data_IF_303676038390
#
_entry.id   IF_303676038390
#
_cell.length_a   1.000
_cell.length_b   1.000
_cell.length_c   1.000
_cell.angle_alpha   90.00
_cell.angle_beta   90.00
_cell.angle_gamma   90.00
#
_symmetry.space_group_name_H-M   'P 1'
#
loop_
_entity.id
_entity.type
_entity.pdbx_description
1 polymer ?
#
# COMPACT_ATOMS: atom_id res chain seq x y z
N UNK A 1 -2.58 -3.54 6.87
CA UNK A 1 -1.28 -3.13 6.27
C UNK A 1 -1.60 -3.52 4.73
N UNK A 2 -0.55 -2.25 4.76
CA UNK A 2 -0.32 -2.59 2.74
C UNK A 2 0.88 -1.93 2.69
N UNK A 3 1.22 -2.36 1.26
CA UNK A 3 3.06 -1.90 1.14
C UNK A 3 2.40 -0.73 -0.15
N UNK A 4 3.10 0.76 0.34
CA UNK A 4 2.74 1.77 0.08
C UNK A 4 3.77 2.12 -0.85
N UNK A 5 3.30 3.06 -2.30
CA UNK A 5 4.57 3.20 -2.60
C UNK A 5 3.86 4.59 -3.37
N UNK A 6 5.19 5.47 -3.91
CA UNK A 6 4.59 6.62 -4.36
C UNK A 6 5.82 7.39 -5.44
N UNK A 7 4.94 7.79 -6.73
CA UNK A 7 6.09 8.50 -7.59
C UNK A 7 5.85 10.30 -7.50
N UNK A 8 6.80 10.79 -7.24
CA UNK A 8 6.44 12.51 -7.34
C UNK A 8 6.99 12.77 -8.97
N UNK A 9 6.11 13.97 -9.58
CA UNK A 9 5.79 14.17 -11.13
C UNK A 9 5.96 15.59 -11.01
N UNK A 10 7.20 16.58 -11.56
CA UNK A 10 7.16 17.36 -11.91
C UNK A 10 6.06 17.98 -12.35
N UNK A 11 5.09 18.83 -11.68
CA UNK A 11 3.92 19.66 -12.63
C UNK A 11 4.42 19.82 -14.02
N UNK A 12 5.06 20.58 -14.72
CA UNK A 12 5.14 20.43 -16.45
C UNK A 12 5.11 18.59 -17.14
N UNK A 13 5.45 17.82 -16.25
CA UNK A 13 5.12 16.50 -16.81
C UNK A 13 4.17 15.68 -16.46
N UNK A 14 3.40 16.14 -15.70
CA UNK A 14 2.04 15.20 -15.19
C UNK A 14 1.08 14.67 -16.60
N UNK A 15 0.86 13.04 -16.65
CA UNK A 15 0.15 12.96 -17.80
C UNK A 15 -1.22 13.42 -17.63
N UNK A 16 -1.74 13.16 -18.64
CA UNK A 16 -3.39 12.70 -18.70
C UNK A 16 -3.81 11.60 -18.55
N UNK A 17 -4.76 11.45 -18.36
CA UNK A 17 -5.29 10.06 -18.26
C UNK A 17 -5.11 9.38 -19.38
N UNK A 18 -5.40 9.63 -20.44
CA UNK A 18 -5.12 9.01 -21.47
C UNK A 18 -3.83 8.64 -21.97
N UNK A 19 -2.75 9.98 -21.67
CA UNK A 19 -1.32 9.83 -21.96
C UNK A 19 -1.09 8.78 -21.20
N UNK A 20 -0.91 8.05 -20.10
CA UNK A 20 -0.70 7.34 -19.19
C UNK A 20 -1.08 6.34 -19.60
N UNK A 21 -2.13 5.68 -19.98
CA UNK A 21 -3.11 4.65 -20.29
C UNK A 21 -2.63 3.97 -21.06
N UNK A 22 -2.35 4.95 -22.18
CA UNK A 22 -1.14 4.61 -23.46
C UNK A 22 -0.07 4.06 -23.02
N UNK A 23 0.79 4.82 -21.69
CA UNK A 23 1.70 4.05 -21.31
C UNK A 23 2.04 2.87 -20.46
N UNK A 24 1.46 2.66 -19.80
CA UNK A 24 0.86 1.61 -19.26
C UNK A 24 0.24 0.24 -20.01
N UNK A 25 -0.33 0.53 -20.73
CA UNK A 25 -1.14 -0.31 -22.51
C UNK A 25 0.23 -1.25 -22.69
N UNK A 26 1.84 -0.18 -22.83
CA UNK A 26 2.90 -0.63 -23.69
C UNK A 26 3.54 -1.50 -22.61
N UNK A 27 3.11 -1.77 -21.42
CA UNK A 27 4.21 -2.32 -20.46
C UNK A 27 3.83 -3.29 -19.75
N UNK A 28 2.33 -4.10 -19.46
CA UNK A 28 1.62 -4.20 -18.62
C UNK A 28 0.77 -5.60 -18.77
N UNK A 29 -0.41 -5.27 -19.40
CA UNK A 29 -1.74 -5.42 -19.60
C UNK A 29 -2.65 -4.68 -18.81
N UNK A 30 -2.06 -4.12 -18.35
CA UNK A 30 -3.19 -2.72 -17.57
C UNK A 30 -3.91 -1.98 -17.83
N UNK A 31 -4.52 -1.85 -17.76
CA UNK A 31 -5.59 -0.48 -18.58
C UNK A 31 -6.20 0.09 -17.42
N UNK A 32 -6.37 1.28 -17.38
CA UNK A 32 -7.17 2.77 -16.69
C UNK A 32 -8.16 2.48 -17.63
N UNK A 33 -9.39 2.76 -16.36
CA UNK A 33 -10.89 2.56 -16.57
C UNK A 33 -11.60 3.96 -16.38
N UNK A 34 -11.33 4.71 -15.41
CA UNK A 34 -11.58 6.45 -15.11
C UNK A 34 -10.69 6.82 -15.77
N UNK A 35 -11.11 7.52 -17.00
CA UNK A 35 -10.45 8.52 -17.31
C UNK A 35 -11.05 10.11 -17.27
N UNK A 36 -10.14 10.95 -16.55
CA UNK A 36 -10.39 12.33 -16.49
C UNK A 36 -9.39 13.10 -17.36
N UNK A 37 -10.34 13.76 -18.03
CA UNK A 37 -9.71 14.68 -19.47
C UNK A 37 -8.62 16.09 -18.75
N UNK A 38 -8.49 16.20 -17.08
CA UNK A 38 -8.24 16.97 -16.64
C UNK A 38 -6.36 16.38 -16.37
N UNK A 39 -5.79 17.46 -16.25
CA UNK A 39 -4.24 17.13 -16.09
C UNK A 39 -4.38 17.53 -14.75
N UNK A 40 -4.78 18.20 -13.56
CA UNK A 40 -4.85 18.46 -12.43
C UNK A 40 -5.22 17.30 -11.44
N UNK A 41 -6.33 16.43 -12.30
CA UNK A 41 -6.60 14.94 -11.92
C UNK A 41 -6.73 13.86 -12.91
N UNK A 42 -5.38 13.30 -12.92
CA UNK A 42 -5.48 12.68 -14.10
C UNK A 42 -6.00 11.42 -14.23
N UNK A 43 -6.53 10.97 -12.55
CA UNK A 43 -6.89 9.66 -12.58
C UNK A 43 -8.50 9.55 -12.18
N UNK A 44 -9.08 10.70 -12.35
CA UNK A 44 -10.28 10.96 -11.96
C UNK A 44 -10.81 9.96 -10.56
N UNK A 45 -9.22 9.84 -9.53
CA UNK A 45 -10.11 8.94 -8.34
C UNK A 45 -11.08 10.07 -8.02
N UNK A 46 -11.78 8.68 -7.24
CA UNK A 46 -13.40 9.06 -6.72
C UNK A 46 -12.79 9.94 -5.75
N UNK A 47 -13.83 10.52 -4.55
CA UNK A 47 -13.38 11.11 -3.32
C UNK A 47 -13.17 10.13 -2.46
N UNK A 48 -13.42 8.80 -2.46
CA UNK A 48 -12.64 7.83 -1.89
C UNK A 48 -11.25 7.01 -2.12
N UNK A 49 -10.70 7.63 -2.78
CA UNK A 49 -8.84 7.69 -2.73
C UNK A 49 -8.71 5.79 -3.53
N UNK A 50 -9.24 5.71 -4.84
CA UNK A 50 -9.58 4.61 -5.48
C UNK A 50 -9.21 4.71 -6.94
N UNK A 51 -8.41 3.65 -7.54
CA UNK A 51 -8.55 3.76 -8.87
C UNK A 51 -8.84 2.40 -9.20
N UNK A 52 -9.65 2.46 -10.63
CA UNK A 52 -10.52 1.73 -11.49
C UNK A 52 -9.68 0.98 -12.48
N UNK A 53 -9.25 -0.07 -12.80
CA UNK A 53 -8.00 -0.30 -13.68
C UNK A 53 -9.13 -1.70 -14.41
N UNK A 54 -8.47 -2.30 -15.22
CA UNK A 54 -8.70 -3.56 -16.30
C UNK A 54 -7.28 -4.42 -16.11
N UNK A 55 -7.35 -5.09 -15.35
CA UNK A 55 -6.16 -6.60 -15.07
C UNK A 55 -6.96 -7.40 -15.95
N UNK A 56 -5.80 -8.17 -16.81
CA UNK A 56 -6.17 -9.02 -18.46
C UNK A 56 -7.86 -8.62 -18.43
N UNK A 57 -8.16 -7.77 -18.50
CA UNK A 57 -9.87 -7.94 -18.70
C UNK A 57 -10.70 -7.81 -17.48
N UNK A 58 -10.47 -7.99 -16.30
CA UNK A 58 -11.16 -8.31 -15.37
C UNK A 58 -11.09 -6.57 -14.51
N UNK A 59 -12.11 -6.29 -13.77
CA UNK A 59 -12.16 -5.06 -13.11
C UNK A 59 -11.69 -5.12 -12.23
N UNK A 60 -10.90 -4.15 -11.77
CA UNK A 60 -10.20 -4.24 -9.96
C UNK A 60 -10.02 -2.71 -9.69
N UNK A 61 -10.05 -3.09 -8.14
CA UNK A 61 -10.22 -1.16 -7.56
C UNK A 61 -8.42 -1.20 -6.73
N UNK A 62 -7.91 -0.18 -7.19
CA UNK A 62 -6.33 0.14 -6.26
C UNK A 62 -7.05 1.17 -5.42
N UNK A 63 -6.59 1.36 -4.43
CA UNK A 63 -6.13 1.91 -3.31
C UNK A 63 -5.36 3.10 -4.14
N UNK A 64 -5.44 3.97 -4.25
CA UNK A 64 -4.89 5.42 -5.02
C UNK A 64 -5.32 6.60 -4.81
N UNK A 65 -4.46 7.31 -4.28
CA UNK A 65 -4.50 9.03 -4.44
C UNK A 65 -3.78 9.90 -5.24
N UNK A 66 -3.71 10.88 -5.75
CA UNK A 66 -2.86 12.00 -6.60
C UNK A 66 -3.53 12.91 -5.73
N UNK A 67 -2.42 13.83 -5.28
CA UNK A 67 -2.10 15.26 -4.80
C UNK A 67 -1.06 15.98 -5.17
N UNK A 68 -1.03 17.37 -5.00
CA UNK A 68 -0.27 18.29 -5.19
C UNK A 68 0.66 18.34 -4.11
N UNK A 69 2.15 17.96 -4.52
CA UNK A 69 3.07 18.36 -2.91
C UNK A 69 2.82 19.33 -2.48
N UNK A 70 2.67 19.74 -1.02
CA UNK A 70 2.81 20.87 -0.35
C UNK A 70 4.02 20.55 0.58
N UNK A 71 5.18 21.51 0.38
CA UNK A 71 6.19 21.83 0.97
C UNK A 71 6.19 21.77 2.82
N UNK A 72 5.18 22.42 3.32
CA UNK A 72 4.34 23.09 4.42
C UNK A 72 3.75 22.15 5.06
N UNK A 73 2.55 21.15 4.26
CA UNK A 73 1.72 20.04 4.86
C UNK A 73 2.69 18.43 4.79
N UNK A 74 2.99 18.47 3.91
CA UNK A 74 3.78 16.80 3.50
C UNK A 74 4.88 16.45 4.18
N UNK A 75 4.99 17.28 5.20
CA UNK A 75 6.71 17.47 5.75
C UNK A 75 7.51 16.53 6.12
N UNK A 76 6.87 14.96 6.45
CA UNK A 76 8.06 14.09 7.07
C UNK A 76 8.34 13.31 6.59
N UNK A 77 7.40 12.22 5.91
CA UNK A 77 7.89 11.07 5.32
C UNK A 77 8.18 10.76 4.00
N UNK A 78 7.60 12.04 3.16
CA UNK A 78 7.98 11.95 1.60
C UNK A 78 9.56 12.59 1.47
N UNK A 79 9.63 13.97 2.08
CA UNK A 79 10.52 15.05 2.15
C UNK A 79 12.05 14.46 2.63
N UNK A 80 11.78 13.92 3.89
CA UNK A 80 12.84 13.39 4.98
C UNK A 80 13.16 12.20 3.81
N UNK A 81 12.60 10.90 3.31
CA UNK A 81 12.66 10.26 2.63
C UNK A 81 13.64 10.42 1.19
N UNK A 82 13.40 11.52 0.58
CA UNK A 82 13.75 12.33 -0.24
C UNK A 82 15.11 13.03 -0.34
N UNK A 83 15.03 13.16 0.55
CA UNK A 83 16.20 14.22 1.25
C UNK A 83 17.29 13.15 1.66
N UNK A 84 17.17 12.17 2.24
CA UNK A 84 18.19 11.04 2.64
C UNK A 84 18.90 10.52 1.33
N UNK A 85 17.92 10.61 0.30
CA UNK A 85 18.38 10.06 -1.07
C UNK A 85 19.19 10.34 -1.78
N UNK A 86 19.45 12.18 -1.29
CA UNK A 86 20.23 13.30 -2.03
C UNK A 86 19.26 13.63 -3.21
N UNK A 87 18.05 13.95 -3.13
CA UNK A 87 17.50 14.57 -4.28
C UNK A 87 16.97 16.16 -3.70
N UNK A 88 17.09 17.39 -4.81
CA UNK A 88 16.82 18.75 -4.38
C UNK A 88 15.43 18.52 -4.58
N UNK A 89 14.64 18.68 -3.36
CA UNK A 89 13.09 18.69 -2.73
C UNK A 89 12.94 20.27 -3.35
N UNK A 90 13.50 21.11 -3.86
CA UNK A 90 13.09 22.32 -4.11
C UNK A 90 12.60 22.30 -5.81
N UNK A 91 13.28 21.41 -6.52
CA UNK A 91 12.51 20.71 -7.72
C UNK A 91 10.97 20.29 -7.58
N UNK A 92 10.44 19.82 -6.79
CA UNK A 92 9.35 19.15 -6.47
C UNK A 92 7.95 20.08 -6.06
N UNK A 93 8.36 21.31 -5.43
CA UNK A 93 7.51 22.14 -5.18
C UNK A 93 6.34 22.51 -6.44
N UNK A 94 5.49 22.19 -5.94
CA UNK A 94 3.93 21.74 -7.21
C UNK A 94 4.14 20.61 -7.65
N UNK A 95 4.55 19.54 -7.45
CA UNK A 95 5.10 18.10 -8.11
C UNK A 95 3.76 17.76 -7.90
N UNK A 96 2.88 16.72 -8.59
CA UNK A 96 2.01 16.05 -8.61
C UNK A 96 2.35 14.71 -8.39
N UNK A 97 2.09 14.02 -7.14
CA UNK A 97 2.00 12.61 -6.42
C UNK A 97 1.25 12.08 -6.45
N UNK A 98 1.69 10.60 -7.29
CA UNK A 98 0.79 9.53 -7.07
C UNK A 98 0.80 8.47 -6.02
N UNK A 99 0.16 7.91 -4.83
CA UNK A 99 0.40 7.16 -4.12
C UNK A 99 -0.29 6.01 -4.44
N UNK A 100 0.03 4.81 -4.09
CA UNK A 100 -1.07 3.66 -4.05
C UNK A 100 -0.50 2.55 -2.92
N UNK A 101 -1.67 1.54 -3.03
CA UNK A 101 -1.09 0.41 -1.92
C UNK A 101 -1.72 -0.72 -2.33
N UNK A 102 -0.91 -1.75 -2.01
CA UNK A 102 -0.56 -2.98 -2.60
C UNK A 102 -0.84 -3.91 -1.29
N UNK A 103 -1.76 -4.88 -1.35
CA UNK A 103 -2.59 -5.89 -0.72
C UNK A 103 -2.33 -7.04 -0.81
N UNK A 104 -3.05 -7.97 -0.41
CA UNK A 104 -3.13 -9.43 -0.77
C UNK A 104 -3.07 -10.09 -2.55
N UNK A 105 -3.56 -9.10 -2.78
CA UNK A 105 -4.35 -9.66 -4.03
C UNK A 105 -3.14 -9.46 -5.54
N UNK A 106 -2.69 -10.07 -6.32
CA UNK A 106 -1.39 -10.00 -6.94
C UNK A 106 -1.86 -8.74 -7.97
N UNK A 107 -2.71 -8.52 -8.12
CA UNK A 107 -3.72 -7.52 -8.91
C UNK A 107 -3.19 -6.41 -8.76
N UNK A 108 -3.20 -6.25 -7.20
CA UNK A 108 -2.51 -4.91 -6.88
C UNK A 108 -1.19 -4.54 -6.88
N UNK A 109 -0.39 -5.60 -7.24
CA UNK A 109 1.37 -5.82 -7.04
C UNK A 109 1.33 -5.38 -8.86
N UNK A 110 0.96 -6.05 -9.32
CA UNK A 110 0.97 -5.45 -11.08
C UNK A 110 0.49 -3.99 -11.14
N UNK A 111 -0.72 -3.63 -11.30
CA UNK A 111 -1.29 -2.47 -11.20
C UNK A 111 -0.64 -1.60 -10.42
N UNK A 112 0.48 -1.63 -9.39
CA UNK A 112 1.06 -0.79 -8.91
C UNK A 112 2.84 -0.26 -9.33
N UNK A 113 3.36 -1.57 -9.89
CA UNK A 113 4.40 -1.99 -10.86
C UNK A 113 4.22 -0.92 -11.63
N UNK A 114 3.04 -1.28 -12.66
CA UNK A 114 2.70 -0.97 -14.13
C UNK A 114 2.78 0.96 -14.10
N UNK A 115 1.69 1.18 -12.82
CA UNK A 115 2.05 2.74 -13.12
C UNK A 115 3.14 3.43 -11.98
N UNK A 116 3.95 2.94 -11.36
CA UNK A 116 5.33 3.59 -11.01
C UNK A 116 5.89 3.55 -12.04
N UNK A 117 6.34 2.25 -13.07
CA UNK A 117 7.15 2.34 -14.14
C UNK A 117 6.72 3.23 -14.98
N UNK A 118 5.45 3.58 -15.43
CA UNK A 118 4.88 4.63 -16.53
C UNK A 118 5.68 5.84 -15.99
N UNK A 119 4.81 6.31 -14.47
CA UNK A 119 4.91 7.50 -14.07
C UNK A 119 6.75 7.75 -14.28
N UNK A 120 7.68 7.10 -13.68
CA UNK A 120 9.03 7.52 -13.60
C UNK A 120 10.19 7.88 -14.94
N UNK A 121 9.48 6.37 -16.26
CA UNK A 121 10.03 6.28 -17.36
C UNK A 121 9.71 7.05 -18.06
N UNK A 122 8.45 7.23 -18.35
CA UNK A 122 7.83 8.10 -19.54
C UNK A 122 7.42 9.86 -18.83
N UNK A 123 7.28 9.78 -17.68
CA UNK A 123 7.16 11.34 -17.62
C UNK A 123 7.86 11.62 -16.03
N UNK A 124 8.70 11.33 -16.39
CA UNK A 124 9.98 11.65 -15.61
C UNK A 124 10.26 11.72 -13.82
N UNK A 125 8.88 11.01 -13.21
CA UNK A 125 9.13 10.50 -11.80
C UNK A 125 9.90 10.08 -11.42
N UNK A 126 9.89 10.54 -9.93
CA UNK A 126 10.69 10.20 -8.91
C UNK A 126 10.00 9.54 -8.09
N UNK A 127 10.14 7.94 -8.08
CA UNK A 127 9.72 6.97 -7.43
C UNK A 127 10.11 6.62 -6.18
N UNK A 128 9.00 6.03 -4.89
CA UNK A 128 9.67 5.69 -3.67
C UNK A 128 9.03 4.58 -3.22
N UNK A 129 9.47 3.14 -2.37
CA UNK A 129 9.08 2.42 -1.37
C UNK A 129 9.38 2.77 -0.01
N UNK A 130 8.00 2.98 0.55
CA UNK A 130 8.02 3.20 1.82
C UNK A 130 8.58 2.28 2.75
N UNK A 131 8.37 0.89 2.70
CA UNK A 131 8.36 -0.23 3.00
C UNK A 131 10.33 -0.77 3.37
N UNK A 132 11.30 -0.50 1.95
CA UNK A 132 12.78 -0.51 2.51
C UNK A 132 13.31 0.89 2.29
N UNK A 133 12.25 2.13 2.22
CA UNK A 133 13.19 3.11 2.03
C UNK A 133 13.94 3.52 0.89
N UNK A 134 13.97 2.97 -0.14
CA UNK A 134 14.18 3.09 -1.50
C UNK A 134 13.51 3.72 -2.37
N UNK A 135 14.35 5.00 -2.94
CA UNK A 135 14.01 5.69 -3.99
C UNK A 135 14.89 6.04 -5.05
N UNK A 136 14.32 6.27 -6.35
CA UNK A 136 15.29 6.96 -7.73
C UNK A 136 14.42 7.24 -8.62
N UNK A 137 15.45 7.23 -9.62
CA UNK A 137 14.48 7.44 -11.10
C UNK A 137 14.38 6.15 -11.53
N UNK A 138 15.40 5.97 -13.04
CA UNK A 138 15.30 5.18 -13.93
C UNK A 138 15.40 3.87 -13.54
N UNK A 139 16.81 3.94 -12.84
CA UNK A 139 17.84 2.70 -12.14
C UNK A 139 16.85 1.73 -10.95
N UNK A 140 15.97 2.65 -10.23
CA UNK A 140 14.87 2.69 -9.24
C UNK A 140 13.75 1.70 -9.94
N UNK A 141 13.40 2.29 -11.42
CA UNK A 141 12.09 1.60 -11.63
C UNK A 141 12.71 -0.06 -12.52
N UNK A 142 13.81 0.09 -13.07
CA UNK A 142 14.46 -1.01 -13.59
C UNK A 142 14.60 -2.03 -12.22
N UNK A 143 14.96 -1.99 -11.13
CA UNK A 143 14.94 -2.95 -9.87
C UNK A 143 13.51 -2.66 -9.56
N UNK A 144 12.47 -2.34 -9.76
CA UNK A 144 11.12 -1.91 -9.12
C UNK A 144 10.79 -3.56 -9.43
N UNK A 145 10.43 -4.08 -10.52
CA UNK A 145 9.69 -5.40 -10.45
C UNK A 145 10.34 -6.92 -9.69
N UNK A 146 11.79 -7.00 -9.00
CA UNK A 146 12.71 -7.68 -7.75
C UNK A 146 11.90 -6.96 -6.94
N UNK A 147 11.82 -5.86 -6.42
CA UNK A 147 11.25 -5.38 -5.43
C UNK A 147 10.07 -5.75 -5.21
N UNK A 148 9.08 -5.69 -5.77
CA UNK A 148 7.71 -6.12 -5.81
C UNK A 148 7.37 -7.38 -5.68
N UNK A 149 8.03 -8.44 -6.23
CA UNK A 149 8.26 -9.82 -5.61
C UNK A 149 8.79 -9.92 -4.31
N UNK A 150 9.85 -9.18 -4.16
CA UNK A 150 10.22 -9.65 -2.68
C UNK A 150 9.27 -9.04 -1.42
N UNK A 151 8.65 -7.74 -1.33
CA UNK A 151 7.41 -7.41 -1.23
C UNK A 151 6.53 -8.13 -0.41
N UNK A 152 5.99 -8.36 -1.76
CA UNK A 152 4.39 -9.55 -1.93
C UNK A 152 4.77 -10.98 -1.10
N UNK A 153 5.92 -11.13 -1.66
CA UNK A 153 6.15 -12.60 -0.64
C UNK A 153 6.14 -12.23 0.72
N UNK A 154 7.07 -11.11 1.36
CA UNK A 154 6.96 -10.79 2.80
C UNK A 154 5.84 -10.30 3.16
N UNK A 155 4.89 -9.80 2.40
CA UNK A 155 3.37 -9.81 2.77
C UNK A 155 3.09 -11.02 3.35
N UNK A 156 2.48 -11.54 2.12
CA UNK A 156 2.06 -12.91 2.49
C UNK A 156 2.77 -13.64 3.65
N UNK A 157 3.79 -13.83 3.65
CA UNK A 157 4.46 -14.95 4.97
C UNK A 157 4.15 -13.96 6.33
N UNK A 158 4.26 -12.46 6.32
CA UNK A 158 3.50 -11.40 7.49
C UNK A 158 2.03 -12.31 7.77
N UNK A 159 1.00 -12.06 6.81
CA UNK A 159 -0.50 -12.67 6.95
C UNK A 159 -0.49 -13.85 7.31
N UNK A 160 0.36 -15.01 7.11
CA UNK A 160 0.42 -16.38 7.37
C UNK A 160 0.85 -16.59 8.75
N UNK A 161 1.77 -15.57 9.21
CA UNK A 161 2.37 -15.52 10.68
C UNK A 161 1.38 -15.23 11.40
N UNK A 162 0.30 -14.12 11.57
CA UNK A 162 -0.60 -13.56 11.56
C UNK A 162 -2.08 -14.37 11.59
N UNK A 163 -2.20 -14.97 10.91
CA UNK A 163 -3.61 -16.16 10.42
C UNK A 163 -2.91 -17.11 11.59
N UNK A 164 -1.87 -17.67 11.74
CA UNK A 164 -1.37 -18.74 12.36
C UNK A 164 -1.60 -18.88 13.77
N UNK A 165 -0.69 -17.01 14.60
CA UNK A 165 -0.85 -16.99 15.62
C UNK A 165 -2.26 -16.36 16.65
N UNK A 166 -3.45 -16.15 15.45
CA UNK A 166 -4.73 -15.93 15.44
C UNK A 166 -5.71 -17.30 15.75
N UNK A 167 -5.23 -18.36 15.36
CA UNK A 167 -5.73 -20.12 14.91
C UNK A 167 -5.54 -20.44 16.45
N UNK A 168 -3.60 -19.92 16.92
CA UNK A 168 -3.36 -20.38 18.39
C UNK A 168 -4.22 -19.84 19.60
N UNK A 169 -4.29 -18.60 19.25
CA UNK A 169 -5.04 -17.97 20.29
C UNK A 169 -6.46 -18.70 20.41
N UNK A 170 -7.13 -18.38 19.77
CA UNK A 170 -8.20 -19.01 19.39
C UNK A 170 -8.57 -20.41 20.11
N UNK A 171 -7.66 -21.47 19.65
CA UNK A 171 -7.16 -22.75 20.46
C UNK A 171 -6.72 -22.99 21.96
N UNK A 172 -6.17 -21.67 22.05
CA UNK A 172 -5.61 -21.85 23.56
C UNK A 172 -7.01 -21.42 24.72
N UNK A 173 -7.67 -20.19 23.80
CA UNK A 173 -8.63 -19.85 24.45
C UNK A 173 -9.77 -21.10 24.68
N UNK A 174 -10.30 -22.14 23.70
CA UNK A 174 -10.91 -23.47 23.51
C UNK A 174 -10.56 -24.16 24.49
N UNK A 175 -9.18 -24.30 24.56
CA UNK A 175 -8.84 -25.59 25.29
C UNK A 175 -8.80 -24.58 26.66
N UNK A 176 -8.84 -23.50 27.33
CA UNK A 176 -9.10 -23.33 28.48
C UNK A 176 -10.50 -23.11 28.96
N UNK A 177 -11.19 -22.93 28.05
CA UNK A 177 -12.67 -23.18 28.07
C UNK A 177 -13.09 -24.42 28.25
N UNK A 178 -12.67 -25.14 27.45
CA UNK A 178 -12.76 -26.49 28.08
C UNK A 178 -12.28 -27.89 29.51
N UNK A 179 -10.99 -26.76 29.85
CA UNK A 179 -10.65 -27.09 31.14
C UNK A 179 -11.88 -26.56 32.25
N UNK A 180 -11.83 -25.34 31.87
CA UNK A 180 -12.85 -24.74 32.71
C UNK A 180 -14.44 -25.40 33.20
N UNK A 181 -14.78 -25.80 31.92
CA UNK A 181 -16.54 -26.86 31.66
C UNK A 181 -15.90 -28.02 32.71
N UNK A 182 -15.15 -29.02 32.15
CA UNK A 182 -14.52 -30.14 32.58
C UNK A 182 -14.09 -30.12 34.31
N UNK A 183 -13.68 -29.14 34.65
CA UNK A 183 -13.33 -28.54 36.19
C UNK A 183 -14.77 -28.58 37.10
N UNK A 184 -15.41 -27.40 36.36
CA UNK A 184 -16.96 -27.27 36.53
C UNK A 184 -18.12 -28.48 36.56
N UNK A 185 -17.65 -29.58 36.00
CA UNK A 185 -18.17 -30.82 36.02
C UNK A 185 -17.91 -31.58 36.95
N UNK A 186 -16.17 -31.67 37.18
CA UNK A 186 -15.44 -32.76 38.15
C UNK A 186 -16.15 -32.10 39.58
N UNK A 187 -16.18 -30.71 39.96
CA UNK A 187 -16.36 -29.83 41.45
C UNK A 187 -17.54 -29.68 41.28
N UNK A 188 -18.62 -29.47 40.41
CA UNK A 188 -19.69 -29.28 40.67
C UNK A 188 -20.38 -27.71 41.52
N UNK A 189 -20.43 -26.81 40.22
CA UNK A 189 -20.47 -25.14 41.26
C UNK A 189 -20.61 -25.05 42.10
N UNK A 190 -19.97 -25.45 43.11
CA UNK A 190 -19.04 -24.54 44.02
C UNK A 190 -18.38 -23.62 43.46
N UNK A 191 -19.30 -22.24 42.63
CA UNK A 191 -18.67 -20.88 42.59
C UNK A 191 -17.02 -21.00 42.32
N UNK A 192 -16.36 -21.21 41.42
CA UNK A 192 -14.85 -20.23 40.95
C UNK A 192 -15.29 -18.96 40.38
N UNK A 193 -15.74 -17.75 40.83
CA UNK A 193 -15.70 -16.75 39.76
C UNK A 193 -14.52 -16.04 39.85
N UNK A 194 -14.10 -15.55 38.33
CA UNK A 194 -13.42 -15.59 37.83
C UNK A 194 -12.91 -14.10 38.16
N UNK A 195 -11.88 -14.02 39.32
CA UNK A 195 -10.98 -12.58 39.21
C UNK A 195 -11.43 -11.29 39.34
N UNK A 196 -11.73 -11.10 40.75
CA UNK A 196 -11.27 -9.70 41.52
C UNK A 196 -10.16 -9.41 41.77
N UNK A 197 -9.32 -8.51 41.27
CA UNK A 197 -8.42 -7.82 41.60
C UNK A 197 -8.21 -7.45 42.84
N UNK A 198 -7.11 -8.10 44.13
CA UNK A 198 -7.30 -7.28 44.90
C UNK A 198 -6.16 -5.78 44.84
N UNK A 199 -7.10 -4.57 45.00
CA UNK A 199 -6.47 -3.46 45.62
C UNK A 199 -6.95 -2.79 46.75
N UNK A 200 -5.90 -3.01 47.11
CA UNK A 200 -5.44 -2.53 48.81
C UNK A 200 -6.68 -1.77 49.16
N UNK A 201 -7.01 -2.08 50.76
CA UNK A 201 -6.16 -1.60 51.83
C UNK A 201 -6.56 -2.60 53.09
#
# INVERSE_FOLDING_TARGET
MGYIYKVAVPQGRWPTARALDAAIERSAGVRILVRSDRADNAFGTAPDESLAVLVDDCPHILDSRDYVFDADEDLFELRDIMRDAGMDIAQLEGAHVFSTTAYRDERDWRVAGALMKALVREFGGYGMDFQTNTAGTLDWADGLDEMLAADRNAYLALEADIESRQQENVSEHELRRRAFDRLSELFGNRGVVPGRRHTDI
#
